data_IF_216334033288
#
_entry.id   IF_216334033288
#
_cell.length_a   1.000
_cell.length_b   1.000
_cell.length_c   1.000
_cell.angle_alpha   90.00
_cell.angle_beta   90.00
_cell.angle_gamma   90.00
#
_symmetry.space_group_name_H-M   'P 1'
#
loop_
_entity.id
_entity.type
_entity.pdbx_description
1 polymer ?
#
# COMPACT_ATOMS: atom_id res chain seq x y z
N UNK A 1 -13.49 29.30 -34.10
CA UNK A 1 -13.64 28.58 -32.70
C UNK A 1 -13.34 26.86 -33.17
N UNK A 2 -13.53 26.70 -34.12
CA UNK A 2 -13.42 25.28 -34.34
C UNK A 2 -11.69 24.46 -34.48
N UNK A 3 -10.82 25.50 -35.12
CA UNK A 3 -9.99 25.08 -35.02
C UNK A 3 -8.75 25.02 -33.78
N UNK A 4 -9.25 25.50 -32.68
CA UNK A 4 -9.19 26.15 -31.12
C UNK A 4 -9.35 24.81 -30.60
N UNK A 5 -10.76 23.87 -31.00
CA UNK A 5 -10.85 22.88 -30.44
C UNK A 5 -10.27 21.82 -31.24
N UNK A 6 -10.01 21.95 -32.51
CA UNK A 6 -9.31 20.71 -32.98
C UNK A 6 -7.90 20.60 -32.58
N UNK A 7 -7.21 21.81 -32.52
CA UNK A 7 -5.47 21.70 -31.99
C UNK A 7 -5.67 21.79 -30.48
N UNK A 8 -6.63 21.85 -29.62
CA UNK A 8 -6.39 21.06 -28.48
C UNK A 8 -6.94 19.34 -28.21
N UNK A 9 -7.75 19.16 -29.36
CA UNK A 9 -7.93 17.44 -29.16
C UNK A 9 -6.94 16.88 -30.15
N UNK A 10 -6.20 17.37 -30.99
CA UNK A 10 -4.75 17.14 -31.33
C UNK A 10 -3.60 16.99 -30.43
N UNK A 11 -3.59 17.94 -29.35
CA UNK A 11 -2.27 18.08 -28.57
C UNK A 11 -3.23 17.19 -27.44
N UNK A 12 -4.24 16.55 -26.65
CA UNK A 12 -4.43 16.16 -25.93
C UNK A 12 -4.35 14.81 -26.08
N UNK A 13 -4.63 14.34 -27.61
CA UNK A 13 -4.23 12.80 -28.30
C UNK A 13 -3.08 12.37 -28.29
N UNK A 14 -1.93 13.47 -28.54
CA UNK A 14 -0.83 13.62 -28.86
C UNK A 14 0.19 13.55 -27.35
N UNK A 15 -0.14 14.28 -26.70
CA UNK A 15 0.32 13.97 -25.32
C UNK A 15 -0.82 12.19 -24.55
N UNK A 16 -2.03 12.57 -24.17
CA UNK A 16 -2.49 10.87 -24.40
C UNK A 16 -1.38 9.60 -24.71
N UNK A 17 -1.13 9.81 -26.38
CA UNK A 17 -0.51 8.46 -26.83
C UNK A 17 0.98 8.40 -26.23
N UNK A 18 1.60 9.91 -25.87
CA UNK A 18 2.90 9.50 -25.45
C UNK A 18 3.13 9.38 -24.29
N UNK A 19 2.36 9.74 -23.70
CA UNK A 19 2.10 9.36 -21.72
C UNK A 19 1.43 8.22 -21.34
N UNK A 20 0.50 7.61 -22.65
CA UNK A 20 0.38 5.80 -22.19
C UNK A 20 1.26 5.05 -22.37
N UNK A 21 2.28 5.57 -23.54
CA UNK A 21 3.20 4.66 -23.65
C UNK A 21 4.43 4.22 -22.26
N UNK A 22 4.39 5.53 -21.62
CA UNK A 22 4.96 5.52 -20.27
C UNK A 22 4.52 5.00 -18.85
N UNK A 23 3.21 5.28 -19.11
CA UNK A 23 2.47 5.70 -17.69
C UNK A 23 0.73 4.67 -18.47
N UNK A 24 0.38 3.58 -18.01
CA UNK A 24 -0.65 3.18 -18.46
C UNK A 24 -1.93 3.72 -17.96
N UNK A 25 -2.11 4.75 -18.29
CA UNK A 25 -3.39 5.21 -17.63
C UNK A 25 -4.59 4.93 -17.25
N UNK A 26 -5.68 4.06 -18.18
CA UNK A 26 -6.59 2.74 -17.40
C UNK A 26 -6.43 2.25 -16.25
N UNK A 27 -4.98 1.98 -16.07
CA UNK A 27 -4.48 0.81 -14.85
C UNK A 27 -4.54 1.97 -13.64
N UNK A 28 -4.10 2.82 -13.67
CA UNK A 28 -3.87 4.86 -12.71
C UNK A 28 -5.02 5.10 -12.35
N UNK A 29 -5.77 5.02 -13.29
CA UNK A 29 -7.23 5.68 -12.90
C UNK A 29 -8.22 4.47 -12.28
N UNK A 30 -7.58 2.61 -12.73
CA UNK A 30 -8.32 1.65 -11.50
C UNK A 30 -7.98 2.09 -9.94
N UNK A 31 -6.62 2.34 -9.62
CA UNK A 31 -6.40 2.23 -8.57
C UNK A 31 -6.84 3.76 -7.51
N UNK A 32 -7.19 4.83 -8.67
CA UNK A 32 -7.52 6.18 -7.94
C UNK A 32 -8.99 6.30 -7.85
N UNK A 33 -9.83 5.00 -8.07
CA UNK A 33 -11.67 4.60 -8.46
C UNK A 33 -11.84 4.37 -6.74
N UNK A 34 -11.69 5.46 -6.02
CA UNK A 34 -12.53 5.33 -4.79
C UNK A 34 -13.37 6.05 -4.55
N UNK A 35 -14.21 6.02 -3.28
CA UNK A 35 -15.34 6.21 -2.65
C UNK A 35 -15.15 7.03 -1.47
N UNK A 36 -15.49 8.21 -0.86
CA UNK A 36 -15.56 8.50 0.99
C UNK A 36 -15.40 7.15 1.25
N UNK A 37 -16.63 6.83 1.65
CA UNK A 37 -17.67 5.51 2.38
C UNK A 37 -16.45 4.54 2.11
N UNK A 38 -15.45 4.29 0.58
CA UNK A 38 -14.80 3.10 1.07
C UNK A 38 -13.10 3.75 1.96
N UNK A 39 -12.77 5.01 1.26
CA UNK A 39 -12.14 5.47 2.49
C UNK A 39 -11.89 5.33 4.02
N UNK A 40 -13.41 5.72 4.40
CA UNK A 40 -13.60 4.63 5.66
C UNK A 40 -13.41 3.46 5.81
N UNK A 41 -14.07 2.79 5.68
CA UNK A 41 -14.33 0.99 5.75
C UNK A 41 -13.13 0.85 5.46
N UNK A 42 -11.95 1.16 4.69
CA UNK A 42 -10.47 0.68 4.84
C UNK A 42 -9.26 1.52 5.69
N UNK A 43 -9.51 2.10 5.97
CA UNK A 43 -8.98 3.18 7.08
C UNK A 43 -9.61 1.83 8.31
N UNK A 44 -10.75 2.05 9.15
CA UNK A 44 -11.11 0.52 10.05
C UNK A 44 -10.43 -0.32 9.58
N UNK A 45 -10.64 -0.92 8.47
CA UNK A 45 -9.99 -2.41 8.12
C UNK A 45 -8.22 -1.96 8.39
N UNK A 46 -7.55 -1.00 7.89
CA UNK A 46 -6.23 -0.97 8.30
C UNK A 46 -5.90 -0.83 9.46
N UNK A 47 -6.72 -0.21 10.67
CA UNK A 47 -6.46 -0.01 12.15
C UNK A 47 -7.27 -1.00 12.91
N UNK A 48 -8.21 -2.09 12.55
CA UNK A 48 -8.94 -3.46 12.70
C UNK A 48 -8.79 -4.16 12.23
N UNK A 49 -7.86 -4.96 11.44
CA UNK A 49 -7.75 -5.87 10.29
C UNK A 49 -7.98 -7.25 10.95
N UNK A 50 -8.22 -7.65 12.21
CA UNK A 50 -8.90 -9.09 12.92
C UNK A 50 -10.47 -9.01 12.51
N UNK A 51 -11.26 -7.65 12.44
CA UNK A 51 -12.49 -8.08 12.10
C UNK A 51 -12.95 -8.24 11.04
N UNK A 52 -11.90 -8.18 9.92
CA UNK A 52 -12.45 -8.41 8.58
C UNK A 52 -12.42 -10.24 8.34
N UNK A 53 -13.64 -10.53 8.05
CA UNK A 53 -13.90 -12.21 7.84
C UNK A 53 -13.48 -12.82 6.23
N UNK A 54 -13.78 -11.75 5.19
CA UNK A 54 -13.35 -12.07 4.09
C UNK A 54 -12.13 -11.30 3.62
N UNK A 55 -11.22 -12.21 2.86
CA UNK A 55 -9.83 -11.23 2.38
C UNK A 55 -9.56 -11.58 0.98
N UNK A 56 -10.33 -12.46 0.29
CA UNK A 56 -10.02 -12.91 -1.13
C UNK A 56 -11.03 -11.23 -2.05
N UNK A 57 -10.40 -11.01 -2.76
CA UNK A 57 -10.68 -10.33 -3.98
C UNK A 57 -11.89 -10.69 -5.19
N UNK A 58 -12.39 -9.55 -5.20
CA UNK A 58 -13.85 -9.92 -5.85
C UNK A 58 -13.68 -9.48 -7.78
N UNK A 59 -13.64 -11.02 -7.96
CA UNK A 59 -13.19 -11.05 -9.80
C UNK A 59 -14.51 -10.22 -10.95
N UNK A 60 -14.14 -9.64 -11.17
CA UNK A 60 -15.23 -8.99 -12.07
C UNK A 60 -14.92 -10.00 -13.64
N UNK A 61 -16.86 -10.43 -14.07
CA UNK A 61 -16.22 -11.18 -14.67
C UNK A 61 -17.26 -10.43 -15.77
N UNK A 62 -17.26 -10.84 -17.06
CA UNK A 62 -17.86 -10.46 -18.74
C UNK A 62 -19.19 -10.46 -18.49
N UNK A 63 -20.13 -10.39 -19.08
CA UNK A 63 -21.45 -10.74 -19.38
C UNK A 63 -21.61 -11.79 -19.91
N UNK A 64 -20.84 -12.71 -20.60
CA UNK A 64 -20.03 -13.83 -21.17
C UNK A 64 -19.43 -14.95 -20.20
N UNK A 65 -19.30 -14.72 -19.04
CA UNK A 65 -18.61 -15.15 -17.76
C UNK A 65 -17.40 -15.49 -17.95
N UNK A 66 -16.66 -14.84 -18.84
CA UNK A 66 -14.91 -14.54 -18.56
C UNK A 66 -14.06 -13.72 -17.62
N UNK A 67 -13.16 -14.44 -17.33
CA UNK A 67 -12.35 -13.34 -15.70
C UNK A 67 -11.73 -12.03 -16.92
N UNK A 68 -12.13 -11.42 -16.50
CA UNK A 68 -11.45 -9.76 -16.99
C UNK A 68 -10.23 -9.22 -16.19
N UNK A 69 -11.12 -9.45 -15.04
CA UNK A 69 -9.69 -8.76 -13.85
C UNK A 69 -10.58 -8.78 -12.49
N UNK A 70 -9.49 -8.23 -11.50
CA UNK A 70 -10.35 -7.60 -10.30
C UNK A 70 -11.10 -6.84 -10.38
N UNK A 71 -12.45 -6.39 -8.99
CA UNK A 71 -12.99 -5.25 -8.90
C UNK A 71 -12.15 -4.15 -8.54
N UNK A 72 -12.58 -3.08 -9.01
CA UNK A 72 -11.82 -1.54 -8.35
C UNK A 72 -12.27 -1.22 -6.99
N UNK A 73 -11.61 -0.70 -6.08
CA UNK A 73 -11.19 -0.22 -4.97
C UNK A 73 -13.02 -0.12 -3.91
N UNK A 74 -13.59 0.66 -5.26
CA UNK A 74 -14.99 1.36 -5.07
C UNK A 74 -15.88 0.39 -4.38
N UNK A 75 -15.69 -0.95 -5.24
CA UNK A 75 -16.54 -2.09 -4.76
C UNK A 75 -15.87 -3.28 -4.50
N UNK A 76 -14.76 -3.47 -3.89
CA UNK A 76 -14.27 -4.48 -3.08
C UNK A 76 -12.85 -3.71 -2.31
N UNK A 77 -13.51 -3.75 -0.82
CA UNK A 77 -12.36 -3.41 -0.11
C UNK A 77 -11.08 -4.22 0.12
N UNK A 78 -11.16 -5.24 -0.30
CA UNK A 78 -9.68 -5.92 -0.14
C UNK A 78 -8.56 -5.27 -1.25
N UNK A 79 -9.18 -4.42 -3.00
CA UNK A 79 -8.40 -4.51 -3.72
C UNK A 79 -7.65 -3.10 -3.05
N UNK A 80 -6.42 -3.33 -3.67
CA UNK A 80 -5.05 -2.33 -3.53
C UNK A 80 -5.68 -1.19 -4.11
N UNK A 81 -5.63 0.39 -3.76
CA UNK A 81 -5.72 1.64 -4.06
C UNK A 81 -4.27 2.48 -3.42
N UNK A 82 -3.92 3.62 -4.53
CA UNK A 82 -3.08 4.21 -4.43
C UNK A 82 -3.13 5.65 -3.95
N UNK A 83 -4.60 5.91 -3.46
CA UNK A 83 -5.11 6.90 -2.78
C UNK A 83 -4.74 7.32 -1.96
N UNK A 84 -5.32 5.99 -0.22
CA UNK A 84 -5.16 6.11 0.76
C UNK A 84 -3.24 5.96 0.77
N UNK A 85 -2.42 5.18 0.42
CA UNK A 85 -0.83 5.26 0.35
C UNK A 85 -0.49 6.98 0.37
N UNK A 86 -0.81 7.45 -1.46
CA UNK A 86 -0.22 9.03 -1.53
C UNK A 86 -0.80 10.09 -0.25
N UNK A 87 -1.65 9.89 0.15
CA UNK A 87 -2.43 10.98 0.81
C UNK A 87 -2.08 10.43 2.65
N UNK A 88 -1.83 9.18 2.23
CA UNK A 88 -1.08 9.00 3.68
C UNK A 88 0.22 9.09 4.11
N UNK A 89 1.07 9.50 2.86
CA UNK A 89 2.35 9.90 2.72
C UNK A 89 2.87 11.36 2.58
N UNK A 90 2.17 12.04 2.07
CA UNK A 90 1.63 13.80 2.62
C UNK A 90 1.11 14.04 4.06
N UNK A 91 0.32 13.50 4.17
CA UNK A 91 -0.01 13.72 6.05
C UNK A 91 1.08 13.51 7.01
N UNK A 92 2.35 11.95 6.70
CA UNK A 92 2.93 12.09 7.67
C UNK A 92 3.92 12.91 7.70
N UNK A 93 4.26 13.31 6.31
CA UNK A 93 5.19 14.82 5.80
C UNK A 93 4.75 15.86 6.54
N UNK A 94 2.97 16.55 6.45
CA UNK A 94 2.66 17.88 7.06
C UNK A 94 3.13 17.21 8.98
N UNK A 95 2.60 16.43 9.15
CA UNK A 95 2.91 16.19 10.83
C UNK A 95 4.54 16.45 11.11
N UNK A 96 5.85 15.90 10.85
CA UNK A 96 6.96 15.62 10.79
C UNK A 96 7.18 16.98 10.79
N UNK A 97 6.19 17.96 9.77
CA UNK A 97 6.71 19.63 10.24
C UNK A 97 6.21 20.04 11.08
N UNK A 98 4.99 19.70 11.62
CA UNK A 98 3.88 20.40 12.47
C UNK A 98 4.82 20.49 13.95
N UNK A 99 5.48 18.70 14.16
CA UNK A 99 5.97 18.34 14.77
C UNK A 99 7.15 19.54 15.33
N UNK A 100 7.88 19.20 14.10
CA UNK A 100 9.04 19.86 14.27
C UNK A 100 9.14 21.88 14.69
N UNK A 101 7.80 22.18 13.76
CA UNK A 101 7.03 23.70 14.33
C UNK A 101 6.65 24.13 15.94
N UNK A 102 6.08 22.76 16.35
CA UNK A 102 5.93 22.96 17.39
C UNK A 102 7.25 22.37 18.70
N UNK A 103 8.16 22.19 18.11
CA UNK A 103 9.26 22.05 19.19
C UNK A 103 10.12 22.86 18.83
N UNK A 104 10.12 24.19 17.79
CA UNK A 104 10.68 25.60 17.70
C UNK A 104 11.89 25.12 16.77
N UNK A 105 12.09 24.21 16.34
CA UNK A 105 13.52 23.37 15.18
C UNK A 105 13.05 23.15 13.78
N UNK A 106 12.21 23.55 13.41
CA UNK A 106 11.73 23.39 11.62
C UNK A 106 12.64 23.78 11.16
N UNK A 107 13.00 23.11 10.52
CA UNK A 107 13.77 23.66 9.39
C UNK A 107 13.21 22.72 7.97
N UNK A 108 13.04 23.35 6.63
CA UNK A 108 12.72 22.89 5.80
C UNK A 108 13.12 21.42 5.00
N UNK A 109 14.29 21.25 4.81
CA UNK A 109 14.96 20.20 4.95
C UNK A 109 14.44 18.93 5.27
N UNK A 110 13.76 18.88 6.73
CA UNK A 110 13.27 18.11 7.27
C UNK A 110 11.78 17.31 6.87
N UNK A 111 11.21 18.06 5.63
CA UNK A 111 10.43 17.61 4.90
C UNK A 111 11.00 16.83 3.45
N UNK A 112 11.84 17.36 2.95
CA UNK A 112 12.37 16.72 2.23
C UNK A 112 12.85 15.14 2.43
N UNK A 113 13.67 15.38 3.86
CA UNK A 113 14.57 13.86 4.63
C UNK A 113 13.05 13.21 4.61
N UNK A 114 11.62 13.61 4.97
CA UNK A 114 10.54 12.67 5.93
C UNK A 114 10.29 12.05 4.18
N UNK A 115 10.28 12.77 2.93
CA UNK A 115 9.76 12.25 1.80
C UNK A 115 10.89 11.30 1.02
N UNK A 116 11.68 11.88 1.08
CA UNK A 116 13.06 10.88 0.49
C UNK A 116 13.25 9.15 1.52
N UNK A 117 13.16 9.58 2.51
CA UNK A 117 13.33 8.14 3.54
C UNK A 117 12.14 7.53 2.98
N UNK A 118 10.63 8.25 2.82
CA UNK A 118 9.72 7.33 2.93
C UNK A 118 9.88 6.68 1.63
N UNK A 119 10.17 7.18 0.70
CA UNK A 119 10.21 6.68 -0.58
C UNK A 119 11.15 5.70 -0.88
N UNK A 120 12.26 5.40 -0.59
CA UNK A 120 13.79 4.89 0.01
C UNK A 120 12.98 3.35 0.45
N UNK A 121 12.71 3.48 1.69
CA UNK A 121 11.96 2.40 2.34
C UNK A 121 11.12 1.77 1.69
N UNK A 122 10.53 2.36 0.62
CA UNK A 122 9.13 1.45 0.24
C UNK A 122 9.85 0.89 -1.48
N UNK A 123 10.67 1.46 -1.67
CA UNK A 123 11.44 1.10 -2.59
C UNK A 123 12.20 0.08 -2.41
N UNK A 124 12.87 0.11 -0.95
CA UNK A 124 13.47 -1.10 -0.45
C UNK A 124 12.71 -2.11 -0.28
N UNK A 125 11.30 -1.95 0.23
CA UNK A 125 10.49 -2.98 0.50
C UNK A 125 9.81 -3.90 -0.87
N UNK A 126 9.70 -2.95 -1.73
CA UNK A 126 9.47 -3.53 -2.95
C UNK A 126 10.71 -4.12 -3.88
N UNK A 127 11.78 -3.82 -3.72
CA UNK A 127 13.33 -4.57 -4.00
C UNK A 127 13.47 -5.67 -3.60
N UNK A 128 12.88 -5.81 -1.96
CA UNK A 128 13.07 -7.23 -1.23
C UNK A 128 12.26 -8.09 -1.46
N UNK A 129 11.06 -7.69 -1.63
CA UNK A 129 10.12 -8.61 -2.09
C UNK A 129 10.27 -9.56 -3.61
N UNK A 130 10.05 -8.39 -4.58
CA UNK A 130 10.64 -8.75 -6.14
C UNK A 130 11.93 -10.05 -6.02
N UNK A 131 12.76 -9.87 -5.39
CA UNK A 131 14.20 -10.48 -4.92
C UNK A 131 14.18 -11.79 -4.44
N UNK A 132 13.19 -11.59 -3.33
CA UNK A 132 13.15 -12.92 -2.64
C UNK A 132 11.96 -13.81 -3.51
N UNK A 133 11.06 -13.56 -3.90
CA UNK A 133 9.88 -14.00 -4.80
C UNK A 133 10.68 -14.58 -6.61
N UNK A 134 11.74 -13.94 -6.98
CA UNK A 134 12.71 -14.18 -8.13
C UNK A 134 13.60 -15.53 -7.30
N UNK A 135 14.14 -15.68 -6.19
CA UNK A 135 15.21 -16.58 -5.24
C UNK A 135 14.11 -17.62 -4.96
N UNK A 136 13.01 -17.27 -4.59
CA UNK A 136 11.45 -18.61 -4.33
C UNK A 136 10.94 -19.38 -5.45
N UNK A 137 10.99 -18.52 -6.91
CA UNK A 137 10.96 -19.06 -7.83
C UNK A 137 9.16 -19.12 -7.86
N UNK A 138 8.93 -17.98 -7.09
CA UNK A 138 7.03 -17.23 -7.22
C UNK A 138 6.63 -16.70 -8.54
N UNK A 139 5.53 -17.74 -9.26
CA UNK A 139 4.43 -16.90 -10.06
C UNK A 139 4.19 -15.44 -10.20
N UNK A 140 4.97 -14.57 -10.10
CA UNK A 140 4.50 -13.30 -9.34
C UNK A 140 4.01 -12.27 -10.21
N UNK A 141 2.22 -12.50 -10.20
CA UNK A 141 1.29 -12.19 -11.12
C UNK A 141 0.62 -10.33 -10.38
N UNK A 142 1.33 -10.07 -9.60
CA UNK A 142 0.93 -8.78 -8.91
C UNK A 142 1.76 -8.05 -9.45
N UNK A 143 0.66 -6.80 -9.91
CA UNK A 143 1.63 -5.28 -10.19
C UNK A 143 2.27 -4.51 -9.32
N UNK A 144 3.48 -4.41 -9.75
CA UNK A 144 4.12 -3.15 -9.35
C UNK A 144 3.48 -1.82 -8.47
N UNK A 145 2.33 -1.42 -9.12
CA UNK A 145 1.02 -0.41 -8.42
C UNK A 145 0.47 -1.52 -7.07
N UNK A 146 0.33 -2.53 -6.87
CA UNK A 146 -0.21 -3.86 -6.18
C UNK A 146 0.66 -3.23 -4.93
N UNK A 147 2.32 -3.46 -5.44
CA UNK A 147 3.00 -3.57 -4.14
C UNK A 147 3.24 -2.29 -3.45
N UNK A 148 2.89 -1.26 -4.39
CA UNK A 148 3.28 0.13 -3.59
C UNK A 148 2.27 0.34 -2.71
N UNK A 149 1.11 0.21 -3.48
CA UNK A 149 -0.38 -0.02 -2.17
C UNK A 149 -0.42 -0.65 -1.21
N UNK A 150 0.03 -1.63 -1.42
CA UNK A 150 0.16 -2.71 0.24
C UNK A 150 1.01 -2.26 1.28
N UNK A 151 2.71 -1.55 0.81
CA UNK A 151 3.38 -0.96 1.62
C UNK A 151 2.97 0.25 1.89
N UNK A 152 2.24 1.19 1.19
CA UNK A 152 2.00 2.47 1.46
C UNK A 152 0.94 2.90 2.30
N UNK A 153 0.37 1.57 2.71
CA UNK A 153 -0.44 1.50 3.87
C UNK A 153 0.23 1.35 5.40
N UNK A 154 1.27 1.27 6.05
CA UNK A 154 1.74 1.46 6.97
C UNK A 154 1.66 3.10 7.21
N UNK A 155 1.73 3.72 6.60
CA UNK A 155 1.63 5.71 7.05
C UNK A 155 0.55 5.72 6.91
N UNK A 156 -0.42 5.11 7.47
CA UNK A 156 -1.74 5.41 8.41
C UNK A 156 -1.20 5.20 10.03
N UNK A 157 -1.28 3.33 9.92
CA UNK A 157 -0.56 3.08 11.51
C UNK A 157 0.77 4.63 11.74
N UNK A 158 1.56 4.46 10.95
CA UNK A 158 2.61 6.02 11.35
C UNK A 158 1.80 7.12 11.94
N UNK A 159 1.04 7.58 11.52
CA UNK A 159 -0.24 8.59 11.49
C UNK A 159 -0.66 8.81 12.84
N UNK A 160 -1.28 7.58 12.93
CA UNK A 160 -1.82 7.20 14.57
C UNK A 160 -0.93 7.54 15.29
N UNK A 161 0.06 6.56 15.31
CA UNK A 161 1.07 7.13 16.33
C UNK A 161 2.03 8.04 16.38
N UNK A 162 2.11 9.23 15.33
CA UNK A 162 2.44 10.31 15.87
C UNK A 162 1.57 11.38 16.51
N UNK A 163 -0.18 11.37 15.85
CA UNK A 163 -1.04 12.13 16.49
C UNK A 163 -0.78 11.70 18.09
N UNK A 164 -0.73 10.10 18.32
CA UNK A 164 -0.94 10.10 19.79
C UNK A 164 0.39 10.31 20.66
N UNK A 165 1.74 10.45 20.17
CA UNK A 165 2.55 11.16 20.67
C UNK A 165 2.46 12.84 20.53
N UNK A 166 2.07 13.31 19.74
CA UNK A 166 1.52 14.66 20.09
C UNK A 166 0.58 15.07 21.06
N UNK A 167 -0.23 14.11 21.37
CA UNK A 167 -1.47 14.14 22.41
C UNK A 167 -0.82 13.89 23.61
N UNK A 168 -0.17 12.69 23.89
CA UNK A 168 0.19 11.92 25.08
C UNK A 168 1.16 12.13 25.65
N UNK A 169 2.58 13.23 24.89
CA UNK A 169 3.77 13.36 24.98
C UNK A 169 4.79 11.91 25.47
N UNK A 170 5.65 12.15 25.75
CA UNK A 170 6.83 11.04 25.63
C UNK A 170 6.38 9.92 26.64
N UNK A 171 5.37 9.63 27.07
CA UNK A 171 4.78 8.73 27.70
C UNK A 171 4.35 7.62 27.42
N UNK A 172 4.12 5.85 27.83
CA UNK A 172 4.13 4.67 27.51
C UNK A 172 3.39 4.93 26.74
N UNK A 173 2.08 6.07 26.47
CA UNK A 173 0.79 5.49 25.74
C UNK A 173 0.89 5.79 23.95
N UNK A 174 2.59 6.40 23.68
CA UNK A 174 2.27 6.13 22.42
C UNK A 174 3.34 5.61 21.68
N UNK A 175 3.96 4.22 22.67
CA UNK A 175 4.64 3.09 23.01
C UNK A 175 3.58 1.41 22.36
N UNK A 176 2.55 1.79 23.05
CA UNK A 176 1.73 1.14 23.30
C UNK A 176 0.98 1.19 21.84
N UNK A 177 0.79 2.59 21.21
CA UNK A 177 0.16 2.76 20.16
C UNK A 177 0.58 2.03 18.94
N UNK A 178 2.20 2.33 18.92
CA UNK A 178 3.46 1.80 18.02
C UNK A 178 2.87 0.21 18.20
N UNK A 179 3.14 -0.05 18.82
CA UNK A 179 3.34 -1.98 18.65
C UNK A 179 1.90 -2.44 18.35
N UNK A 180 0.69 -2.01 18.75
CA UNK A 180 -0.52 -2.13 17.77
C UNK A 180 -0.95 -1.62 16.83
N UNK A 181 -0.57 -0.79 16.37
CA UNK A 181 -0.47 -0.03 14.85
C UNK A 181 0.38 -1.43 13.86
N UNK A 182 1.66 -1.23 14.29
CA UNK A 182 2.58 -2.23 13.63
C UNK A 182 2.23 -3.55 13.89
N UNK A 183 1.41 -4.00 14.87
CA UNK A 183 0.66 -5.30 14.98
C UNK A 183 -0.50 -5.13 13.50
N UNK A 184 -0.95 -4.58 13.30
CA UNK A 184 -2.16 -4.15 12.74
C UNK A 184 -1.62 -4.27 11.10
N UNK A 185 -0.99 -3.36 11.08
CA UNK A 185 -0.07 -3.25 9.64
C UNK A 185 0.52 -4.79 9.17
N UNK A 186 1.01 -5.42 10.45
CA UNK A 186 2.06 -6.78 9.66
C UNK A 186 0.65 -7.94 9.73
N UNK A 187 -0.23 -7.63 10.42
CA UNK A 187 -1.12 -9.04 10.07
C UNK A 187 -2.05 -8.50 8.52
N UNK A 188 -2.35 -7.19 8.34
CA UNK A 188 -2.87 -6.66 6.98
C UNK A 188 -2.29 -7.33 6.51
N UNK A 189 -0.62 -6.91 6.29
CA UNK A 189 -0.31 -7.48 5.15
C UNK A 189 0.09 -8.79 4.66
N UNK A 190 0.10 -10.17 5.85
CA UNK A 190 -0.21 -11.32 5.48
C UNK A 190 -1.28 -11.77 4.87
N UNK A 191 -2.08 -11.24 5.27
CA UNK A 191 -3.62 -11.40 4.87
C UNK A 191 -3.34 -11.18 3.76
N UNK A 192 -3.38 -10.11 3.35
CA UNK A 192 -3.58 -9.47 1.92
C UNK A 192 -2.70 -10.06 0.87
N UNK A 193 -1.17 -9.86 1.09
CA UNK A 193 -0.40 -10.85 0.54
C UNK A 193 -0.15 -12.22 0.26
N UNK A 194 -1.20 -12.97 0.92
CA UNK A 194 -0.86 -14.56 1.35
C UNK A 194 -1.32 -15.02 0.39
N UNK A 195 -2.72 -14.78 -1.13
CA UNK A 195 -2.63 -15.25 -1.96
C UNK A 195 -1.63 -14.82 -3.36
N UNK A 196 -0.82 -13.60 -3.06
CA UNK A 196 -0.09 -13.47 -4.23
C UNK A 196 1.48 -14.35 -3.56
N UNK A 197 1.79 -14.70 -2.77
CA UNK A 197 2.96 -15.50 -2.48
C UNK A 197 2.84 -16.72 -2.43
N UNK A 198 1.00 -17.36 -2.16
CA UNK A 198 1.05 -18.62 -1.90
C UNK A 198 -0.49 -18.68 -3.02
N UNK A 199 0.20 -19.38 -4.21
CA UNK A 199 -0.96 -19.20 -5.34
C UNK A 199 -1.72 -20.63 -4.53
N UNK A 200 -2.89 -20.86 -4.47
CA UNK A 200 -3.62 -21.86 -4.19
C UNK A 200 -4.26 -23.15 -5.06
N UNK A 201 -3.42 -23.01 -6.31
CA UNK A 201 -3.62 -23.54 -7.68
C UNK A 201 -2.18 -24.97 -7.61
N UNK A 202 -1.43 -24.60 -6.84
CA UNK A 202 -0.10 -25.45 -7.12
C UNK A 202 -0.12 -26.76 -5.82
N UNK A 203 -0.87 -26.39 -5.04
CA UNK A 203 -0.88 -27.92 -3.74
C UNK A 203 -1.83 -28.75 -3.48
N UNK A 204 -2.16 -29.83 -3.79
CA UNK A 204 -3.24 -30.39 -3.27
C UNK A 204 -3.09 -31.07 -2.05
N UNK A 205 -4.22 -31.20 -1.34
CA UNK A 205 -4.43 -31.40 0.24
C UNK A 205 -3.13 -32.06 1.04
N UNK A 206 -2.30 -32.64 0.45
CA UNK A 206 -1.29 -33.70 1.35
C UNK A 206 0.11 -33.58 1.34
N UNK A 207 0.70 -32.46 0.45
CA UNK A 207 1.67 -32.12 1.16
C UNK A 207 1.90 -30.57 1.76
N UNK A 208 2.61 -30.74 2.69
CA UNK A 208 3.69 -29.66 3.32
C UNK A 208 4.46 -29.69 2.85
N UNK A 209 4.69 -28.96 1.48
CA UNK A 209 5.86 -28.85 0.39
C UNK A 209 6.71 -28.23 0.98
N UNK A 210 8.05 -28.54 1.46
CA UNK A 210 9.56 -27.66 2.31
C UNK A 210 9.18 -26.48 1.13
N UNK A 211 8.82 -26.35 0.33
CA UNK A 211 8.44 -24.76 -0.95
C UNK A 211 7.47 -24.17 -0.11
N UNK A 212 6.05 -24.92 0.29
CA UNK A 212 4.70 -23.50 0.53
C UNK A 212 5.29 -23.36 1.89
N UNK A 213 6.20 -24.07 2.91
CA UNK A 213 6.94 -23.55 4.01
C UNK A 213 8.02 -23.21 4.27
N UNK A 214 8.83 -22.59 3.38
CA UNK A 214 9.87 -21.29 2.88
C UNK A 214 8.82 -20.32 2.39
N UNK A 215 8.18 -20.47 1.46
CA UNK A 215 7.13 -19.27 1.18
C UNK A 215 6.11 -18.57 2.44
N UNK A 216 5.82 -19.25 3.26
CA UNK A 216 4.96 -18.77 4.26
C UNK A 216 6.35 -18.07 4.87
N UNK A 217 7.35 -18.43 6.06
CA UNK A 217 8.48 -17.80 6.68
C UNK A 217 8.52 -16.71 5.84
N UNK A 218 9.06 -16.54 4.60
CA UNK A 218 9.54 -15.12 3.87
C UNK A 218 7.96 -14.58 4.24
N UNK A 219 7.03 -14.90 3.59
CA UNK A 219 6.22 -14.11 3.77
C UNK A 219 6.00 -13.24 5.88
N UNK A 220 5.98 -14.43 6.31
CA UNK A 220 6.00 -13.83 7.59
C UNK A 220 7.47 -12.84 7.93
N UNK A 221 8.56 -13.21 7.42
CA UNK A 221 9.39 -12.25 7.19
C UNK A 221 9.96 -10.49 6.90
N UNK A 222 8.71 -10.58 5.57
CA UNK A 222 8.31 -9.20 4.80
C UNK A 222 6.94 -8.24 5.98
N UNK A 223 6.57 -9.37 6.74
CA UNK A 223 5.28 -8.63 7.78
C UNK A 223 6.12 -8.17 8.71
N UNK A 224 6.80 -9.10 9.76
CA UNK A 224 7.63 -8.26 10.76
C UNK A 224 8.57 -7.24 10.85
N UNK A 225 9.19 -7.19 9.41
CA UNK A 225 10.06 -5.84 8.92
C UNK A 225 9.19 -4.75 8.92
N UNK A 226 7.92 -4.90 8.72
CA UNK A 226 7.09 -3.62 8.71
C UNK A 226 7.09 -2.81 10.03
N UNK A 227 7.12 -3.12 11.59
CA UNK A 227 7.40 -2.97 12.45
C UNK A 227 8.77 -2.49 12.75
N UNK A 228 9.69 -3.05 12.27
CA UNK A 228 11.39 -2.28 12.43
C UNK A 228 11.30 -1.12 10.90
N UNK A 229 10.45 -0.98 10.27
CA UNK A 229 10.66 0.10 9.09
C UNK A 229 9.68 1.23 9.63
N UNK A 230 9.14 0.40 10.08
CA UNK A 230 7.95 1.60 11.22
C UNK A 230 8.71 2.35 12.18
N UNK A 231 9.25 1.37 13.21
CA UNK A 231 10.13 2.01 14.00
C UNK A 231 11.44 3.15 13.43
N UNK A 232 11.96 2.93 12.27
CA UNK A 232 13.00 3.92 11.33
C UNK A 232 12.11 5.23 11.03
N UNK A 233 10.43 4.93 10.60
CA UNK A 233 9.95 6.26 10.14
C UNK A 233 9.12 6.88 11.36
N UNK A 234 9.59 6.66 12.43
CA UNK A 234 8.99 7.44 13.38
C UNK A 234 9.50 7.74 14.47
N UNK A 235 11.20 7.91 14.55
CA UNK A 235 12.13 8.09 15.35
C UNK A 235 13.82 8.77 14.10
#
# INVERSE_FOLDING_TARGET
>A
MQFAGSAMAQGSAYVEKNFNRWVNMPALRHYFNVSNSYVMSKLRLLLFPWRNSSWNRLIMRSETGQMEGFKPPREDINSPDLYIPVMAVVTYVLLCGLTAGLHKNFHPEMLYVAVSTSVAVVFWEIAYTRLGCYFLSIPFEASMLDLLSYYGYKFVGIIVTDIARLIGGSGYIPWLVFFYTGLCVSFFLLRSMRYVILPDAAAGPSTMNPQRKRRLWFLLTIAALQIVYMFFLVN
#
